data_IF_418419192433
#
_entry.id   IF_418419192433
#
_cell.length_a   1.000
_cell.length_b   1.000
_cell.length_c   1.000
_cell.angle_alpha   90.00
_cell.angle_beta   90.00
_cell.angle_gamma   90.00
#
_symmetry.space_group_name_H-M   'P 1'
#
loop_
_entity.id
_entity.type
_entity.pdbx_description
1 polymer ?
#
# COMPACT_ATOMS: atom_id res chain seq x y z
N UNK A 1 -10.52 16.72 18.99
CA UNK A 1 -10.53 15.43 18.31
C UNK A 1 -9.27 15.73 17.63
N UNK A 2 -8.72 14.31 17.15
CA UNK A 2 -7.08 13.96 16.43
C UNK A 2 -7.34 13.61 15.03
N UNK A 3 -6.93 14.53 13.82
CA UNK A 3 -6.73 13.93 12.57
C UNK A 3 -6.01 14.79 11.90
N UNK A 4 -5.50 13.60 10.92
CA UNK A 4 -4.46 14.00 9.75
C UNK A 4 -4.10 12.75 9.30
N UNK A 5 -2.96 12.92 8.00
CA UNK A 5 -2.62 11.93 7.28
C UNK A 5 -1.28 11.07 7.56
N UNK A 6 -1.38 10.12 7.50
CA UNK A 6 -0.32 8.58 8.15
C UNK A 6 0.05 7.96 6.94
N UNK A 7 1.36 8.71 6.12
CA UNK A 7 1.46 8.05 4.70
C UNK A 7 2.70 7.00 4.93
N UNK A 8 2.47 5.77 4.18
CA UNK A 8 3.11 4.91 4.29
C UNK A 8 3.87 4.43 3.57
N UNK A 9 5.27 4.54 3.59
CA UNK A 9 6.71 4.45 2.71
C UNK A 9 7.60 3.19 3.01
N UNK A 10 7.90 3.25 1.65
CA UNK A 10 8.97 1.93 2.08
C UNK A 10 9.56 1.16 0.12
N UNK A 11 9.93 0.16 0.41
CA UNK A 11 10.91 -0.18 -0.68
C UNK A 11 9.76 -1.23 -1.28
N UNK A 12 9.22 -2.03 -2.45
CA UNK A 12 8.32 -2.83 -3.15
C UNK A 12 8.69 -3.80 -1.94
N UNK A 13 7.35 -4.72 -1.92
CA UNK A 13 7.35 -5.70 -1.00
C UNK A 13 7.63 -5.63 0.66
N UNK A 14 8.10 -4.38 0.84
CA UNK A 14 7.97 -3.97 2.37
C UNK A 14 7.28 -4.56 3.13
N UNK A 15 5.61 -4.85 2.15
CA UNK A 15 4.25 -4.84 3.02
C UNK A 15 3.66 -3.92 3.36
N UNK A 16 3.59 -2.95 2.64
CA UNK A 16 2.81 -1.53 3.16
C UNK A 16 1.40 -1.73 2.76
N UNK A 17 0.89 -2.15 1.41
CA UNK A 17 -0.41 -2.91 1.55
C UNK A 17 -1.20 -3.82 1.83
N UNK A 18 -0.07 -5.09 2.71
CA UNK A 18 -0.31 -6.03 3.65
C UNK A 18 -1.08 -5.03 5.01
N UNK A 19 -0.23 -4.49 5.35
CA UNK A 19 -0.04 -3.32 6.65
C UNK A 19 -1.31 -2.98 6.25
N UNK A 20 -1.98 -2.16 5.44
CA UNK A 20 -2.66 -1.11 5.34
C UNK A 20 -4.51 -2.40 5.39
N UNK A 21 -4.60 -2.95 4.46
CA UNK A 21 -5.55 -3.98 4.41
C UNK A 21 -5.79 -4.49 6.07
N UNK A 22 -4.47 -4.88 6.73
CA UNK A 22 -4.69 -5.45 8.11
C UNK A 22 -5.56 -4.28 9.22
N UNK A 23 -4.61 -3.13 8.43
CA UNK A 23 -5.31 -2.23 10.00
C UNK A 23 -6.75 -1.47 9.43
N UNK A 24 -7.65 -1.78 8.07
CA UNK A 24 -8.94 -1.45 7.84
C UNK A 24 -9.53 -2.96 8.14
N UNK A 25 -9.13 -3.95 8.54
CA UNK A 25 -9.51 -5.17 7.78
C UNK A 25 -10.64 -5.89 7.01
N UNK A 26 -10.46 -4.93 6.20
CA UNK A 26 -11.11 -5.16 4.57
C UNK A 26 -9.81 -4.67 3.66
N UNK A 27 -10.06 -5.80 2.19
CA UNK A 27 -9.38 -5.88 1.18
C UNK A 27 -8.99 -4.25 0.34
N UNK A 28 -8.70 -3.16 0.74
CA UNK A 28 -8.70 -2.08 -0.38
C UNK A 28 -7.34 -2.24 -1.22
N UNK A 29 -6.23 -2.42 -0.82
CA UNK A 29 -4.87 -2.52 -1.59
C UNK A 29 -4.76 -4.21 -2.02
N UNK A 30 -3.79 -3.95 -3.60
CA UNK A 30 -3.43 -5.29 -3.77
C UNK A 30 -2.03 -6.39 -3.12
N UNK A 31 -2.26 -7.39 -2.79
CA UNK A 31 -1.11 -7.63 -1.79
C UNK A 31 -0.58 -9.11 -2.97
N UNK A 32 0.49 -9.11 -3.18
CA UNK A 32 0.75 -9.98 -3.94
C UNK A 32 2.56 -9.63 -3.61
N UNK A 33 3.52 -10.87 -4.41
CA UNK A 33 4.91 -11.20 -4.12
C UNK A 33 5.26 -10.36 -4.98
N UNK A 34 4.81 -10.33 -6.33
CA UNK A 34 5.32 -9.61 -7.50
C UNK A 34 5.63 -7.95 -6.75
N UNK A 35 6.69 -7.13 -7.40
CA UNK A 35 6.45 -5.64 -7.44
C UNK A 35 5.29 -4.90 -8.04
N UNK A 36 5.59 -3.17 -7.73
CA UNK A 36 4.58 -2.83 -8.41
C UNK A 36 2.67 -2.78 -8.76
N UNK A 37 2.70 -3.94 -7.60
CA UNK A 37 1.31 -4.06 -7.11
C UNK A 37 0.69 -2.25 -6.66
N UNK A 38 0.51 -1.75 -6.20
CA UNK A 38 0.62 -0.45 -5.98
C UNK A 38 0.98 0.24 -7.24
N UNK A 39 0.36 0.72 -7.90
CA UNK A 39 1.02 2.02 -8.91
C UNK A 39 0.26 3.74 -8.89
N UNK A 40 -0.97 3.63 -7.85
CA UNK A 40 -1.51 4.71 -6.92
C UNK A 40 -1.72 4.98 -5.76
N UNK A 41 -1.16 6.21 -5.01
CA UNK A 41 -2.17 6.06 -4.04
C UNK A 41 -3.58 5.69 -3.58
N UNK A 42 -3.28 5.15 -2.64
CA UNK A 42 -4.43 4.85 -2.08
C UNK A 42 -5.00 5.36 -0.52
N UNK A 43 -5.59 5.74 -0.91
CA UNK A 43 -6.45 6.30 0.91
C UNK A 43 -7.19 5.64 1.18
N UNK A 44 -6.99 5.43 2.60
CA UNK A 44 -7.96 4.45 4.07
C UNK A 44 -8.42 4.80 5.01
N UNK A 45 -9.64 5.14 4.94
CA UNK A 45 -9.85 6.16 5.96
C UNK A 45 -10.72 5.78 7.45
N UNK A 46 -9.74 5.80 8.68
CA UNK A 46 -10.24 5.47 9.84
C UNK A 46 -10.76 6.40 10.84
N UNK A 47 -11.96 6.18 10.81
CA UNK A 47 -12.83 7.45 11.77
C UNK A 47 -13.54 6.78 13.15
N UNK A 48 -12.98 7.32 14.15
CA UNK A 48 -13.25 6.94 15.50
C UNK A 48 -13.76 8.01 16.16
N UNK A 49 -14.81 8.14 17.12
CA UNK A 49 -14.90 8.97 17.91
C UNK A 49 -14.32 10.42 18.26
N UNK A 50 -12.77 9.99 18.88
CA UNK A 50 -11.74 10.94 19.14
C UNK A 50 -11.33 10.64 18.32
N UNK A 51 -10.84 10.48 16.69
CA UNK A 51 -10.14 10.40 16.21
C UNK A 51 -10.24 10.41 14.50
N UNK A 52 -10.01 10.95 13.33
CA UNK A 52 -9.67 10.45 11.98
C UNK A 52 -7.96 10.31 11.82
N UNK A 53 -8.14 8.87 10.88
CA UNK A 53 -6.56 8.77 10.39
C UNK A 53 -6.83 8.55 8.82
N UNK A 54 -5.98 8.97 8.12
CA UNK A 54 -6.11 8.79 6.47
C UNK A 54 -5.05 8.37 5.89
N UNK A 55 -4.80 6.90 6.29
CA UNK A 55 -3.67 5.93 5.58
C UNK A 55 -3.45 5.94 4.18
N UNK A 56 -2.62 6.51 3.61
CA UNK A 56 -2.06 6.58 2.51
C UNK A 56 -1.10 4.97 1.92
N UNK A 57 -1.49 4.20 1.24
CA UNK A 57 -0.75 3.46 0.34
C UNK A 57 0.03 3.71 -0.40
N UNK A 58 1.56 3.66 -0.42
CA UNK A 58 2.23 4.35 -1.67
C UNK A 58 3.18 3.56 -2.55
N UNK A 59 3.19 3.70 -3.85
CA UNK A 59 3.93 2.76 -4.79
C UNK A 59 5.03 2.83 -4.05
N UNK A 60 5.80 1.48 -4.23
CA UNK A 60 6.83 1.20 -3.44
C UNK A 60 8.12 2.27 -4.05
N UNK A 61 9.02 2.97 -3.16
CA UNK A 61 9.86 3.59 -4.08
C UNK A 61 11.42 2.95 -4.50
N UNK A 62 11.28 3.80 -5.38
CA UNK A 62 12.14 2.76 -6.91
C UNK A 62 12.86 3.80 -7.59
N UNK A 63 13.86 3.66 -8.11
CA UNK A 63 14.24 4.21 -9.06
C UNK A 63 13.69 4.71 -10.66
N UNK A 64 13.30 5.48 -11.45
CA UNK A 64 12.58 5.09 -12.33
C UNK A 64 13.22 5.06 -13.53
N UNK A 65 12.88 4.17 -14.38
CA UNK A 65 12.98 3.48 -15.67
C UNK A 65 12.11 3.62 -17.11
N UNK A 66 11.01 3.93 -15.96
CA UNK A 66 10.06 4.37 -17.78
C UNK A 66 9.22 5.45 -16.96
N UNK A 67 8.00 5.69 -18.11
CA UNK A 67 7.01 6.23 -17.85
C UNK A 67 6.21 6.34 -16.69
N UNK A 68 5.72 4.74 -16.78
CA UNK A 68 5.09 4.55 -15.03
C UNK A 68 5.32 4.48 -14.19
N UNK A 69 7.20 3.87 -13.53
CA UNK A 69 7.61 4.39 -12.64
C UNK A 69 7.80 5.88 -12.13
N UNK A 70 7.99 6.96 -13.62
CA UNK A 70 8.02 8.58 -12.58
C UNK A 70 6.44 8.69 -12.15
N UNK A 71 5.39 7.82 -12.76
CA UNK A 71 4.27 8.62 -12.33
C UNK A 71 3.76 7.98 -11.10
N UNK A 72 4.26 6.67 -10.63
CA UNK A 72 4.50 6.17 -9.05
C UNK A 72 5.52 7.12 -8.66
N UNK A 73 6.79 7.47 -8.82
CA UNK A 73 7.29 8.55 -8.08
C UNK A 73 6.61 9.73 -7.87
N UNK A 74 5.74 10.45 -8.74
CA UNK A 74 5.06 11.49 -8.22
C UNK A 74 4.02 11.09 -7.00
N UNK A 75 3.26 10.05 -7.11
CA UNK A 75 2.45 9.71 -6.02
C UNK A 75 3.30 9.18 -4.84
N UNK A 76 4.38 8.93 -4.92
CA UNK A 76 5.04 9.33 -3.52
C UNK A 76 5.22 10.66 -3.25
N UNK A 77 5.95 11.52 -4.23
CA UNK A 77 6.22 12.91 -3.60
C UNK A 77 4.88 13.36 -2.94
N UNK A 78 3.65 13.16 -3.50
CA UNK A 78 2.10 14.12 -3.27
C UNK A 78 2.09 13.61 -2.12
N UNK A 79 2.51 12.31 -1.95
CA UNK A 79 2.13 11.76 -0.20
C UNK A 79 2.86 12.65 0.79
N UNK A 80 4.30 12.69 0.22
CA UNK A 80 5.42 13.15 1.04
C UNK A 80 4.88 14.45 1.50
N UNK A 81 4.17 15.53 0.34
CA UNK A 81 3.28 16.96 0.50
C UNK A 81 2.75 16.96 1.83
N UNK A 82 2.09 16.26 1.66
CA UNK A 82 0.66 16.02 2.40
C UNK A 82 0.57 15.50 3.86
N UNK A 83 1.47 14.74 4.17
CA UNK A 83 2.01 13.52 5.11
C UNK A 83 2.76 14.97 6.47
N UNK A 84 1.43 14.49 8.00
CA UNK A 84 1.35 15.05 9.31
C UNK A 84 2.28 13.38 9.60
N UNK A 85 2.60 12.76 9.64
CA UNK A 85 3.05 11.13 10.02
C UNK A 85 3.80 10.64 8.79
N UNK A 86 4.88 10.29 8.92
CA UNK A 86 5.60 9.23 7.79
C UNK A 86 5.56 7.62 8.63
N UNK A 87 4.60 6.81 8.20
CA UNK A 87 5.27 5.24 8.41
C UNK A 87 6.31 4.66 7.22
N UNK A 88 7.61 4.82 8.08
CA UNK A 88 8.65 3.92 7.55
C UNK A 88 8.70 2.47 7.31
N UNK A 89 8.28 1.50 6.34
CA UNK A 89 8.08 0.34 6.40
C UNK A 89 9.01 -0.70 6.24
N UNK A 90 10.14 -1.35 6.43
CA UNK A 90 11.08 -2.11 6.85
C UNK A 90 10.91 -3.75 6.58
N UNK A 91 11.13 -4.17 5.55
CA UNK A 91 11.23 -5.79 5.83
C UNK A 91 12.23 -6.15 6.96
N UNK A 92 12.18 -6.84 7.70
CA UNK A 92 13.59 -7.12 8.88
C UNK A 92 13.89 -8.07 8.34
N UNK A 93 14.64 -8.59 7.50
CA UNK A 93 15.25 -9.76 6.46
C UNK A 93 16.10 -8.24 5.29
N UNK A 94 15.26 -7.33 5.12
CA UNK A 94 15.92 -6.42 3.69
C UNK A 94 17.66 -6.13 4.44
N UNK A 95 18.34 -5.08 3.33
CA UNK A 95 19.16 -4.21 3.56
C UNK A 95 18.99 -3.11 4.63
N UNK A 96 19.03 -3.19 5.45
CA UNK A 96 18.89 -1.92 6.25
C UNK A 96 19.44 -0.65 6.06
N UNK A 97 20.84 -0.15 5.84
CA UNK A 97 21.79 0.02 5.16
C UNK A 97 21.04 1.21 3.70
N UNK A 98 20.08 0.07 2.87
CA UNK A 98 19.91 0.51 1.32
C UNK A 98 18.67 1.26 2.13
N UNK A 99 17.92 0.60 3.19
CA UNK A 99 16.89 1.17 3.23
C UNK A 99 16.73 2.57 4.35
N UNK A 100 17.63 2.61 4.81
CA UNK A 100 18.33 4.34 5.44
C UNK A 100 18.32 5.29 4.86
N UNK A 101 19.19 5.04 3.59
CA UNK A 101 19.60 5.95 2.33
C UNK A 101 18.36 6.35 1.89
N UNK A 102 17.61 5.46 1.61
CA UNK A 102 16.05 5.83 0.80
C UNK A 102 15.13 6.96 1.80
N UNK A 103 15.53 6.81 3.29
CA UNK A 103 14.65 6.98 4.36
C UNK A 103 14.95 8.75 4.51
N UNK A 104 16.50 9.02 4.29
CA UNK A 104 16.79 9.96 4.48
C UNK A 104 17.03 10.94 3.22
N UNK A 105 17.22 10.12 1.85
CA UNK A 105 16.77 10.66 1.08
C UNK A 105 15.44 11.13 0.68
N UNK A 106 14.02 10.77 1.31
CA UNK A 106 13.08 11.87 1.58
C UNK A 106 12.65 13.01 2.27
N UNK A 107 13.97 13.13 3.16
CA UNK A 107 14.11 14.95 3.85
C UNK A 107 12.91 14.46 4.50
N UNK A 108 12.81 13.70 5.10
CA UNK A 108 11.06 14.34 5.92
C UNK A 108 11.00 15.24 6.58
N UNK A 109 9.85 16.71 6.48
CA UNK A 109 9.80 17.27 7.80
C UNK A 109 8.65 17.02 8.91
N UNK A 110 8.28 16.35 9.03
CA UNK A 110 7.23 15.64 9.87
C UNK A 110 7.48 14.10 10.59
N UNK A 111 7.20 14.17 11.93
CA UNK A 111 7.83 13.27 12.76
C UNK A 111 7.65 11.72 11.60
N UNK A 112 8.51 10.29 11.72
CA UNK A 112 8.75 9.75 11.30
C UNK A 112 8.52 8.42 12.43
N UNK A 113 7.64 7.16 12.35
CA UNK A 113 7.70 6.03 13.00
C UNK A 113 8.05 4.81 11.88
N UNK A 114 9.14 4.30 12.32
CA UNK A 114 10.07 3.27 11.16
C UNK A 114 8.68 2.06 11.88
N UNK A 115 8.81 1.38 11.30
CA UNK A 115 7.80 0.44 11.13
C UNK A 115 8.51 -0.98 10.91
N UNK A 116 9.02 -2.08 11.38
CA UNK A 116 9.98 -3.37 11.23
C UNK A 116 8.93 -4.28 11.05
N UNK A 117 8.64 -4.93 9.97
CA UNK A 117 7.63 -5.48 9.54
C UNK A 117 8.11 -6.93 9.08
N UNK A 118 7.40 -8.44 9.11
CA UNK A 118 7.53 -9.59 8.94
C UNK A 118 8.74 -10.20 9.95
N UNK A 119 8.32 -9.65 11.25
CA UNK A 119 9.04 -10.55 12.50
C UNK A 119 8.37 -11.88 12.49
N UNK A 120 7.40 -12.16 12.28
CA UNK A 120 7.28 -13.32 12.06
C UNK A 120 8.49 -14.72 11.52
N UNK A 121 9.35 -14.07 10.73
CA UNK A 121 10.44 -14.72 9.68
C UNK A 121 11.76 -14.43 10.07
N UNK A 122 12.54 -13.85 11.56
CA UNK A 122 13.06 -13.29 11.88
C UNK A 122 13.36 -14.03 13.49
N UNK A 123 14.57 -14.34 13.87
CA UNK A 123 15.13 -13.98 15.16
C UNK A 123 15.01 -13.25 16.02
N UNK A 124 14.50 -13.62 17.74
CA UNK A 124 14.56 -12.09 18.08
C UNK A 124 15.89 -11.40 18.14
N UNK A 125 16.93 -12.05 18.30
CA UNK A 125 18.22 -11.10 17.83
C UNK A 125 18.45 -10.00 17.14
N UNK A 126 18.18 -11.04 15.75
CA UNK A 126 17.68 -9.79 14.29
C UNK A 126 16.80 -9.28 14.28
N UNK A 127 15.47 -9.30 15.26
CA UNK A 127 14.47 -8.24 15.00
C UNK A 127 15.00 -6.93 16.40
N UNK A 128 16.50 -7.48 17.31
CA UNK A 128 16.25 -6.28 18.30
C UNK A 128 17.73 -5.68 18.09
N UNK A 129 18.63 -5.93 16.49
CA UNK A 129 19.35 -5.27 15.73
C UNK A 129 19.36 -4.28 15.13
N UNK A 130 17.52 -4.66 14.30
CA UNK A 130 16.53 -3.75 13.76
C UNK A 130 16.46 -2.55 14.43
N UNK A 131 15.67 -3.11 15.70
CA UNK A 131 15.66 -1.70 16.20
C UNK A 131 16.85 -0.82 16.64
N UNK A 132 17.46 -1.41 17.32
CA UNK A 132 18.51 -0.64 17.59
C UNK A 132 19.24 -0.27 16.67
N UNK A 133 19.55 -0.35 15.42
CA UNK A 133 19.70 0.18 14.02
C UNK A 133 18.72 1.44 13.82
N UNK A 134 17.65 1.39 13.55
CA UNK A 134 16.95 2.22 12.94
C UNK A 134 16.56 3.63 14.52
N UNK A 135 16.61 2.43 15.87
CA UNK A 135 16.25 3.61 16.29
C UNK A 135 17.14 5.09 16.60
N UNK A 136 19.04 4.38 16.24
CA UNK A 136 19.76 5.08 15.83
C UNK A 136 19.80 6.76 15.00
N UNK A 137 18.47 6.57 14.26
CA UNK A 137 18.69 7.34 13.11
C UNK A 137 17.97 8.90 13.46
N UNK A 138 18.25 9.65 12.90
CA UNK A 138 17.60 11.31 13.38
C UNK A 138 16.13 11.58 12.82
N UNK A 139 15.49 10.75 12.00
CA UNK A 139 14.42 10.81 11.52
C UNK A 139 13.53 10.12 12.22
N UNK A 140 13.82 9.06 13.06
CA UNK A 140 13.30 7.92 13.80
C UNK A 140 13.16 8.50 14.93
N UNK A 141 11.62 8.72 15.08
CA UNK A 141 10.46 9.24 16.83
C UNK A 141 10.06 8.18 17.34
N UNK A 142 9.86 6.72 16.50
CA UNK A 142 8.76 5.81 17.46
C UNK A 142 9.31 4.82 16.78
N UNK A 143 9.85 3.77 17.17
CA UNK A 143 9.53 1.87 16.00
C UNK A 143 9.03 1.17 17.02
N UNK A 144 8.11 0.53 15.81
CA UNK A 144 7.28 -0.43 15.67
C UNK A 144 7.44 -1.90 15.59
N UNK A 145 7.29 -2.82 15.93
CA UNK A 145 7.79 -4.53 15.51
C UNK A 145 6.29 -5.15 15.45
N UNK A 146 6.17 -5.30 13.77
CA UNK A 146 5.08 -6.40 13.37
C UNK A 146 4.99 -7.33 12.48
N UNK A 147 4.06 -8.08 12.28
CA UNK A 147 4.10 -9.03 11.05
C UNK A 147 2.72 -8.40 10.82
N UNK A 148 2.55 -7.57 9.63
CA UNK A 148 0.90 -7.32 8.94
C UNK A 148 0.03 -8.79 8.47
N UNK A 149 1.24 -9.59 7.91
CA UNK A 149 0.61 -10.72 7.07
C UNK A 149 -0.24 -11.58 8.34
N UNK A 150 0.42 -11.75 9.94
CA UNK A 150 -0.17 -12.52 10.70
C UNK A 150 -0.80 -11.94 11.62
N UNK A 151 -0.56 -10.63 11.97
CA UNK A 151 -1.46 -10.14 12.53
C UNK A 151 -0.61 -9.65 13.96
N UNK A 152 0.31 -9.75 14.01
CA UNK A 152 1.61 -9.82 15.07
C UNK A 152 1.30 -8.19 15.52
N UNK A 153 1.05 -7.60 16.51
CA UNK A 153 1.06 -6.58 17.22
C UNK A 153 0.42 -5.53 16.28
N UNK A 154 -0.72 -5.88 15.65
CA UNK A 154 -1.48 -4.93 14.91
C UNK A 154 -2.77 -4.36 15.58
N UNK A 155 -2.99 -5.05 16.62
CA UNK A 155 -4.27 -4.51 17.93
C UNK A 155 -3.56 -3.03 18.47
N UNK A 156 -2.31 -2.85 18.92
CA UNK A 156 -1.86 -1.75 19.42
C UNK A 156 -0.92 -0.75 18.35
N UNK A 157 -1.22 -1.26 17.12
CA UNK A 157 -0.36 -0.39 16.22
C UNK A 157 -0.96 1.04 16.67
N UNK A 158 -2.06 1.24 16.27
CA UNK A 158 -2.47 3.14 16.69
C UNK A 158 -2.23 4.00 17.33
N UNK A 159 -2.21 3.07 18.67
CA UNK A 159 -1.23 4.07 19.47
C UNK A 159 -0.29 5.09 19.74
N UNK A 160 0.71 4.58 19.15
CA UNK A 160 1.95 5.58 19.20
C UNK A 160 1.91 6.38 18.08
N UNK A 161 1.07 6.39 17.25
CA UNK A 161 0.23 6.86 15.99
C UNK A 161 -0.63 8.01 16.68
N UNK A 162 -1.26 7.79 17.34
CA UNK A 162 -2.06 8.31 17.66
C UNK A 162 -1.69 9.89 18.92
N UNK A 163 -0.33 9.24 19.29
CA UNK A 163 -0.10 10.18 20.12
C UNK A 163 1.19 11.85 19.11
N UNK A 164 1.54 11.22 17.83
CA UNK A 164 1.55 12.31 17.22
C UNK A 164 1.06 12.59 16.40
N UNK A 165 -0.30 12.11 16.53
CA UNK A 165 -1.68 12.59 15.35
C UNK A 165 -1.91 14.25 15.71
N UNK A 166 -1.58 15.21 14.80
CA UNK A 166 -1.81 16.55 15.93
C UNK A 166 -3.62 16.44 16.28
N UNK A 167 -3.93 17.64 16.30
CA UNK A 167 -5.28 17.88 16.89
C UNK A 167 -6.16 18.74 15.37
N UNK A 168 -6.91 18.32 15.11
CA UNK A 168 -7.75 18.94 14.03
C UNK A 168 -9.12 18.58 14.15
N UNK A 169 -10.23 19.02 12.61
CA UNK A 169 -11.42 18.65 12.18
C UNK A 169 -11.31 17.58 11.96
N UNK A 170 -12.17 16.52 10.90
CA UNK A 170 -12.22 15.74 10.33
C UNK A 170 -12.13 15.83 8.77
N UNK A 171 -11.36 15.39 8.42
CA UNK A 171 -11.60 15.51 6.46
C UNK A 171 -12.66 14.82 6.24
N UNK A 172 -13.35 14.02 6.83
CA UNK A 172 -14.27 13.02 5.65
C UNK A 172 -14.96 12.80 6.53
N UNK A 173 -16.40 12.19 6.06
CA UNK A 173 -17.76 11.67 6.87
C UNK A 173 -17.12 10.76 7.40
N UNK A 174 -18.07 9.80 8.40
CA UNK A 174 -17.78 9.01 9.79
C UNK A 174 -17.97 7.74 8.96
N UNK A 175 -18.89 7.72 7.79
CA UNK A 175 -19.27 6.63 6.82
C UNK A 175 -17.97 6.09 5.29
N UNK A 176 -17.45 7.16 5.08
CA UNK A 176 -15.86 7.03 4.18
C UNK A 176 -15.02 6.38 4.69
N UNK A 177 -14.94 5.36 4.27
CA UNK A 177 -13.48 3.95 4.20
C UNK A 177 -12.39 4.52 2.92
N UNK A 178 -12.55 5.23 1.91
CA UNK A 178 -11.68 5.96 1.38
C UNK A 178 -12.28 6.91 0.09
N UNK A 179 -11.55 7.81 -0.26
CA UNK A 179 -12.17 8.62 -1.54
C UNK A 179 -11.90 8.38 -2.79
N UNK A 180 -11.61 7.16 -2.74
CA UNK A 180 -11.43 6.55 -4.31
C UNK A 180 -13.54 5.39 -4.54
N UNK A 181 -13.97 5.83 -5.98
CA UNK A 181 -14.45 5.66 -5.99
C UNK A 181 -14.99 3.88 -6.39
N UNK A 182 -15.96 2.82 -6.22
CA UNK A 182 -16.18 1.37 -6.28
C UNK A 182 -15.62 1.29 -7.39
N UNK A 183 -15.80 1.41 -8.73
CA UNK A 183 -15.45 1.04 -9.90
C UNK A 183 -13.99 1.12 -9.59
N UNK A 184 -12.79 1.60 -9.02
CA UNK A 184 -11.39 1.95 -9.13
C UNK A 184 -11.21 0.50 -8.16
N UNK A 185 -11.75 0.03 -7.19
CA UNK A 185 -11.65 -1.30 -6.54
C UNK A 185 -11.87 -2.40 -6.83
N UNK A 186 -12.87 -2.30 -7.81
CA UNK A 186 -13.48 -3.48 -8.61
C UNK A 186 -12.36 -3.43 -9.73
N UNK A 187 -11.60 -2.27 -10.53
CA UNK A 187 -10.26 -2.47 -11.29
C UNK A 187 -9.24 -2.75 -10.71
N UNK A 188 -8.51 -2.76 -9.87
CA UNK A 188 -7.73 -3.35 -8.65
C UNK A 188 -8.41 -5.11 -8.12
N UNK A 189 -9.30 -5.32 -7.80
CA UNK A 189 -9.30 -6.84 -7.70
C UNK A 189 -8.90 -7.22 -9.05
N UNK A 190 -9.97 -7.36 -10.16
CA UNK A 190 -9.53 -7.75 -11.40
C UNK A 190 -7.88 -7.85 -11.70
N UNK A 191 -7.14 -6.24 -12.15
CA UNK A 191 -5.73 -6.34 -11.90
C UNK A 191 -5.39 -7.38 -10.69
N UNK A 192 -5.45 -7.67 -10.02
CA UNK A 192 -4.77 -9.05 -8.82
C UNK A 192 -5.03 -10.14 -9.38
N UNK A 193 -6.01 -10.49 -9.83
CA UNK A 193 -5.96 -11.94 -10.34
C UNK A 193 -5.28 -12.00 -11.72
N UNK A 194 -5.51 -10.98 -12.33
CA UNK A 194 -4.35 -10.72 -13.04
C UNK A 194 -2.93 -10.73 -12.78
N UNK A 195 -2.34 -10.21 -11.62
CA UNK A 195 -1.02 -11.09 -11.32
C UNK A 195 -0.74 -12.27 -10.61
N UNK A 196 -1.83 -12.63 -10.23
CA UNK A 196 -1.90 -14.15 -9.33
C UNK A 196 -1.79 -15.01 -10.49
N UNK A 197 -2.16 -15.38 -11.78
CA UNK A 197 -2.76 -16.01 -12.51
C UNK A 197 -1.75 -15.24 -13.99
N UNK A 198 -1.24 -14.51 -14.04
CA UNK A 198 -0.17 -14.58 -15.01
C UNK A 198 1.21 -14.03 -14.51
N UNK A 199 2.60 -14.76 -15.69
CA UNK A 199 3.70 -14.66 -15.46
C UNK A 199 4.20 -13.70 -15.94
N UNK A 200 5.36 -13.29 -16.06
CA UNK A 200 7.05 -12.56 -16.83
C UNK A 200 6.01 -10.92 -16.77
N UNK A 201 6.09 -10.43 -17.74
CA UNK A 201 5.95 -8.79 -17.94
C UNK A 201 4.02 -8.64 -18.19
N UNK A 202 3.23 -9.65 -18.49
CA UNK A 202 2.41 -9.43 -18.48
C UNK A 202 1.43 -8.80 -17.16
N UNK A 203 1.75 -8.81 -16.29
CA UNK A 203 0.88 -8.44 -14.81
C UNK A 203 1.83 -6.62 -14.68
N UNK A 204 2.52 -6.23 -15.19
CA UNK A 204 3.09 -5.19 -15.55
C UNK A 204 2.40 -4.15 -16.39
N UNK A 205 2.44 -4.55 -17.63
CA UNK A 205 1.89 -4.26 -19.04
C UNK A 205 0.47 -4.33 -19.09
N UNK A 206 -0.59 -4.54 -18.01
CA UNK A 206 -1.54 -4.23 -17.59
C UNK A 206 -2.72 -3.43 -17.15
N UNK A 207 -3.31 -2.80 -17.68
CA UNK A 207 -4.40 -1.96 -17.01
C UNK A 207 -5.81 -2.04 -17.25
N UNK A 208 -6.21 -2.28 -16.20
CA UNK A 208 -8.12 -2.28 -16.27
C UNK A 208 -8.80 -1.16 -15.86
N UNK A 209 -10.01 -0.86 -16.73
CA UNK A 209 -10.57 0.12 -16.95
C UNK A 209 -11.92 -0.48 -16.75
N UNK A 210 -12.61 -0.16 -15.48
CA UNK A 210 -14.36 -0.73 -15.57
C UNK A 210 -15.11 0.89 -15.66
N UNK A 211 -15.58 0.47 -17.14
CA UNK A 211 -16.38 0.95 -17.61
C UNK A 211 -18.09 1.67 -17.52
N UNK A 212 -18.70 0.66 -16.49
CA UNK A 212 -19.96 -0.04 -16.43
C UNK A 212 -19.40 -0.49 -14.85
N UNK A 213 -20.79 0.25 -13.47
CA UNK A 213 -20.67 -0.64 -12.41
C UNK A 213 -22.03 -0.43 -12.29
N UNK A 214 -23.11 -1.12 -12.02
CA UNK A 214 -24.54 -1.52 -11.82
C UNK A 214 -25.04 -2.12 -11.12
N UNK A 215 -25.67 -2.18 -9.59
CA UNK A 215 -25.74 -3.09 -8.83
C UNK A 215 -27.59 -2.85 -9.23
N UNK A 216 -27.78 -4.15 -9.03
CA UNK A 216 -29.50 -4.18 -9.52
C UNK A 216 -29.85 -5.17 -7.96
N UNK A 217 -31.17 -5.36 -7.79
CA UNK A 217 -31.80 -5.81 -6.47
C UNK A 217 -30.80 -7.24 -6.34
N UNK A 218 -30.37 -8.26 -7.46
CA UNK A 218 -29.73 -9.85 -7.50
C UNK A 218 -28.59 -9.62 -8.20
N UNK A 219 -28.21 -8.98 -8.48
CA UNK A 219 -27.28 -8.97 -9.82
C UNK A 219 -26.37 -7.19 -9.79
N UNK A 220 -24.68 -7.44 -10.00
CA UNK A 220 -23.87 -6.57 -10.49
C UNK A 220 -23.50 -6.62 -11.44
N UNK A 221 -23.52 -5.86 -12.32
CA UNK A 221 -23.63 -5.94 -13.61
C UNK A 221 -22.04 -5.02 -13.65
N UNK A 222 -20.94 -5.96 -13.99
CA UNK A 222 -19.17 -4.80 -14.35
C UNK A 222 -19.30 -5.21 -15.90
N UNK A 223 -19.03 -4.14 -16.48
CA UNK A 223 -18.42 -3.55 -17.68
C UNK A 223 -16.91 -3.30 -17.76
N UNK A 224 -15.71 -3.96 -17.97
CA UNK A 224 -14.64 -3.83 -17.84
C UNK A 224 -13.65 -4.11 -18.74
N UNK A 225 -12.86 -3.49 -19.38
CA UNK A 225 -11.59 -3.44 -20.08
C UNK A 225 -10.38 -3.62 -19.73
N UNK A 226 -9.68 -5.13 -20.14
CA UNK A 226 -8.55 -5.36 -19.34
C UNK A 226 -7.21 -4.94 -21.02
N UNK A 227 -6.79 -4.02 -20.45
CA UNK A 227 -5.48 -3.25 -21.75
C UNK A 227 -4.22 -3.94 -21.87
N UNK A 228 -3.64 -3.96 -22.81
CA UNK A 228 -2.51 -4.93 -22.86
C UNK A 228 -1.59 -3.63 -23.68
N UNK A 229 -0.28 -4.20 -23.84
CA UNK A 229 0.57 -3.57 -24.61
C UNK A 229 0.71 -4.22 -26.05
N UNK A 230 0.48 -5.66 -26.25
CA UNK A 230 0.42 -5.91 -27.36
C UNK A 230 0.04 -7.41 -27.68
N UNK A 231 -0.46 -7.97 -29.06
CA UNK A 231 -1.19 -8.37 -28.92
C UNK A 231 -1.43 -10.00 -28.81
N UNK A 232 0.20 -10.49 -28.50
CA UNK A 232 0.46 -11.53 -28.12
C UNK A 232 0.02 -11.70 -26.72
N UNK A 233 0.23 -10.29 -25.58
CA UNK A 233 -0.43 -10.81 -24.50
C UNK A 233 -1.58 -10.37 -24.34
N UNK A 234 -2.76 -10.19 -25.22
CA UNK A 234 -4.23 -10.44 -25.06
C UNK A 234 -4.46 -11.92 -25.61
N UNK A 235 -3.79 -12.97 -26.44
CA UNK A 235 -3.89 -14.17 -26.58
C UNK A 235 -4.00 -14.84 -25.16
N UNK A 236 -2.49 -14.11 -24.62
CA UNK A 236 -1.98 -15.07 -23.47
C UNK A 236 -3.03 -14.77 -22.44
N UNK A 237 -4.03 -13.78 -22.14
CA UNK A 237 -5.24 -13.42 -21.14
C UNK A 237 -6.24 -14.09 -21.10
N UNK A 238 -6.55 -14.14 -22.62
CA UNK A 238 -8.04 -14.93 -23.53
C UNK A 238 -7.70 -16.33 -22.63
N UNK A 239 -6.56 -16.82 -23.04
CA UNK A 239 -5.85 -18.32 -22.81
C UNK A 239 -6.83 -19.35 -24.29
N UNK A 240 -6.65 -20.21 -24.44
CA UNK A 240 -7.16 -21.21 -25.19
C UNK A 240 -8.50 -21.62 -24.75
N UNK A 241 -9.61 -21.33 -26.05
CA UNK A 241 -11.27 -21.49 -25.86
C UNK A 241 -12.01 -20.37 -24.06
N UNK A 242 -10.81 -19.31 -24.05
CA UNK A 242 -11.24 -18.47 -23.08
C UNK A 242 -10.93 -18.71 -21.93
N UNK A 243 -9.94 -19.42 -21.32
CA UNK A 243 -9.77 -20.14 -20.40
C UNK A 243 -9.49 -19.83 -18.92
N UNK A 244 -8.18 -18.87 -19.42
CA UNK A 244 -7.67 -17.92 -18.65
C UNK A 244 -8.54 -16.28 -18.03
N UNK A 245 -9.38 -15.99 -19.64
CA UNK A 245 -10.03 -14.74 -19.10
C UNK A 245 -11.25 -15.36 -18.11
N UNK A 246 -11.69 -16.49 -18.47
CA UNK A 246 -12.93 -17.01 -17.11
C UNK A 246 -12.20 -17.20 -16.05
N UNK A 247 -10.91 -17.50 -15.61
CA UNK A 247 -10.62 -17.35 -13.95
C UNK A 247 -10.38 -15.80 -13.62
N UNK A 248 -9.74 -15.27 -14.50
CA UNK A 248 -9.81 -13.49 -14.26
C UNK A 248 -11.21 -13.25 -13.11
#
# INVERSE_FOLDING_TARGET
MKSGFVNIFGKPNAGKSTLLNAMMGEKLAIVSPKVQTTRHRIKAIVTEKEYQIIFSDTPGIIEPKYKLHEKMMQAVKSALEDADIALLIVDVNENWEECNTIFEALKLKVPAVVVINKIDRASQEKIKEAVTYFESKKYCKKILTISASSGINIKNFLKPILELLPEGEPYYTDDDISDLPTKFFVSELIREKIYELSQDEIPYHTAVLVREFKEKTSLVKIVADIIVHRETQKVILIGEKGSMIKKI
#
